data_IF_980424429322
#
_entry.id   IF_980424429322
#
_cell.length_a   1.000
_cell.length_b   1.000
_cell.length_c   1.000
_cell.angle_alpha   90.00
_cell.angle_beta   90.00
_cell.angle_gamma   90.00
#
_symmetry.space_group_name_H-M   'P 1'
#
loop_
_entity.id
_entity.type
_entity.pdbx_description
1 polymer ?
#
# COMPACT_ATOMS: atom_id res chain seq x y z
N UNK A 1 14.42 -0.34 -5.05
CA UNK A 1 14.08 0.76 -4.11
C UNK A 1 13.78 0.99 -2.62
N UNK A 2 14.08 1.95 -1.61
CA UNK A 2 13.44 1.56 -0.29
C UNK A 2 11.86 1.34 -0.01
N UNK A 3 11.33 2.01 -1.57
CA UNK A 3 9.78 1.94 -1.30
C UNK A 3 9.44 0.96 -1.92
N UNK A 4 10.28 0.16 -2.55
CA UNK A 4 9.70 -1.31 -2.70
C UNK A 4 10.10 -2.24 -1.91
N UNK A 5 10.88 -2.19 -1.48
CA UNK A 5 11.21 -3.03 -0.13
C UNK A 5 10.40 -3.07 0.94
N UNK A 6 9.72 -1.85 1.08
CA UNK A 6 8.53 -1.67 2.15
C UNK A 6 7.17 -2.25 1.72
N UNK A 7 7.33 -1.54 0.51
CA UNK A 7 5.63 -2.21 -0.34
C UNK A 7 5.51 -4.35 -0.28
N UNK A 8 6.75 -4.50 -0.73
CA UNK A 8 6.92 -5.96 -0.76
C UNK A 8 6.97 -6.77 1.12
N UNK A 9 7.48 -5.99 1.67
CA UNK A 9 7.36 -6.27 3.26
C UNK A 9 5.50 -6.23 3.95
N UNK A 10 4.64 -6.20 3.28
CA UNK A 10 3.15 -5.17 3.77
C UNK A 10 3.78 -3.97 4.49
N UNK A 11 5.02 -2.95 4.52
CA UNK A 11 4.73 -1.72 5.02
C UNK A 11 4.14 -0.66 4.00
N UNK A 12 3.03 -0.97 3.61
CA UNK A 12 2.88 -0.13 2.83
C UNK A 12 2.11 1.64 3.34
N UNK A 13 2.02 1.86 4.34
CA UNK A 13 1.88 3.17 4.94
C UNK A 13 3.28 3.74 4.92
N UNK A 14 4.31 2.95 5.35
CA UNK A 14 5.29 3.41 5.34
C UNK A 14 5.97 4.17 4.49
N UNK A 15 5.81 3.37 3.31
CA UNK A 15 5.95 3.35 1.68
C UNK A 15 5.21 4.93 1.10
N UNK A 16 4.00 4.57 1.61
CA UNK A 16 2.99 6.14 1.45
C UNK A 16 4.03 7.25 2.18
N UNK A 17 4.43 7.16 3.21
CA UNK A 17 4.86 8.62 4.13
C UNK A 17 6.19 8.99 3.81
N UNK A 18 6.99 8.02 3.19
CA UNK A 18 8.10 8.23 2.26
C UNK A 18 7.95 8.68 0.95
N UNK A 19 7.03 8.81 0.13
CA UNK A 19 6.60 9.10 -1.55
C UNK A 19 6.09 10.88 -0.70
N UNK A 20 5.50 11.18 0.72
CA UNK A 20 4.98 12.40 1.36
C UNK A 20 6.08 13.08 1.60
N UNK A 21 6.96 12.39 2.50
CA UNK A 21 8.48 13.24 2.29
C UNK A 21 9.19 13.40 1.50
N UNK A 22 9.15 12.76 0.31
CA UNK A 22 10.26 13.21 -0.81
C UNK A 22 9.54 14.73 -1.33
N UNK A 23 7.67 15.10 -1.26
CA UNK A 23 7.05 15.42 -1.66
C UNK A 23 7.59 17.10 -1.00
N UNK A 24 7.35 16.62 -0.25
CA UNK A 24 7.42 17.75 1.06
C UNK A 24 9.00 18.76 0.79
N UNK A 25 9.88 17.77 0.55
CA UNK A 25 11.47 17.65 0.33
C UNK A 25 11.95 18.64 -1.48
N UNK A 26 10.61 18.90 -1.98
CA UNK A 26 10.91 19.19 -3.10
C UNK A 26 11.38 17.96 -4.34
N UNK A 27 10.86 16.51 -4.10
CA UNK A 27 11.56 15.29 -4.81
C UNK A 27 10.51 14.94 -5.03
N UNK A 28 11.08 14.22 -6.34
CA UNK A 28 9.56 13.92 -6.91
C UNK A 28 9.77 12.39 -7.28
N UNK A 29 8.73 11.40 -6.18
CA UNK A 29 8.45 10.10 -6.62
C UNK A 29 8.30 9.65 -8.18
N UNK A 30 9.16 8.84 -8.83
CA UNK A 30 8.62 8.26 -10.19
C UNK A 30 7.91 7.81 -10.88
N UNK A 31 7.48 7.29 -11.93
CA UNK A 31 6.55 6.06 -12.16
C UNK A 31 6.73 4.67 -11.52
N UNK A 32 8.11 4.26 -11.57
CA UNK A 32 8.17 2.79 -10.91
C UNK A 32 8.04 3.11 -9.38
N UNK A 33 8.19 4.30 -8.57
CA UNK A 33 7.87 3.78 -7.22
C UNK A 33 6.49 4.05 -6.98
N UNK A 34 5.53 4.73 -7.90
CA UNK A 34 3.85 4.66 -7.88
C UNK A 34 3.26 2.93 -8.57
N UNK A 35 4.26 2.82 -9.18
CA UNK A 35 3.79 1.25 -9.66
C UNK A 35 3.84 0.31 -8.63
N UNK A 36 4.76 0.05 -7.77
CA UNK A 36 5.04 -0.60 -6.67
C UNK A 36 4.17 -0.24 -5.69
N UNK A 37 3.60 0.88 -5.29
CA UNK A 37 3.03 1.17 -4.80
C UNK A 37 1.40 1.02 -4.69
N UNK A 38 0.88 0.94 -6.13
CA UNK A 38 -0.30 0.52 -6.99
C UNK A 38 0.03 -1.35 -6.63
N UNK A 39 0.96 -1.94 -7.07
CA UNK A 39 0.61 -3.50 -6.88
C UNK A 39 1.19 -4.17 -5.37
N UNK A 40 1.43 -2.70 -4.59
CA UNK A 40 0.84 -3.70 -3.50
C UNK A 40 -0.68 -3.32 -2.88
N UNK A 41 -1.22 -2.13 -3.51
CA UNK A 41 -2.62 -2.23 -3.18
C UNK A 41 -3.83 -2.97 -3.81
N UNK A 42 -3.22 -3.79 -5.19
CA UNK A 42 -3.98 -4.72 -5.83
C UNK A 42 -3.54 -5.80 -4.66
N UNK A 43 -2.75 -6.39 -4.46
CA UNK A 43 -2.37 -7.30 -3.30
C UNK A 43 -3.51 -7.35 -2.13
N UNK A 44 -3.42 -6.22 -1.37
CA UNK A 44 -4.52 -5.89 -0.34
C UNK A 44 -5.80 -6.42 -0.76
N UNK A 45 -6.25 -5.87 -1.91
CA UNK A 45 -7.87 -5.96 -2.65
C UNK A 45 -7.62 -7.00 -2.99
N UNK A 46 -7.15 -7.99 -3.58
CA UNK A 46 -7.02 -9.29 -3.49
C UNK A 46 -7.01 -9.94 -2.44
N UNK A 47 -6.74 -9.53 -1.43
CA UNK A 47 -6.57 -10.58 -0.34
C UNK A 47 -8.05 -9.93 0.31
N UNK A 48 -8.64 -8.54 0.56
CA UNK A 48 -9.40 -8.50 0.91
C UNK A 48 -11.18 -9.23 0.39
N UNK A 49 -10.93 -9.37 -1.34
CA UNK A 49 -11.61 -10.44 -1.69
C UNK A 49 -11.49 -11.90 -1.27
N UNK A 50 -10.33 -12.49 -1.50
CA UNK A 50 -10.37 -13.66 -0.48
C UNK A 50 -11.14 -13.90 0.89
N UNK A 51 -10.77 -12.65 1.50
CA UNK A 51 -12.15 -12.92 2.78
C UNK A 51 -13.07 -12.55 2.75
N UNK A 52 -13.78 -12.01 1.64
CA UNK A 52 -14.86 -12.12 2.31
C UNK A 52 -15.65 -13.29 1.09
N UNK A 53 -15.01 -14.05 0.28
CA UNK A 53 -15.32 -15.49 -0.15
C UNK A 53 -15.05 -16.45 0.71
N UNK A 54 -14.99 -16.12 1.61
CA UNK A 54 -14.27 -16.65 3.10
C UNK A 54 -15.88 -16.78 4.39
N UNK A 55 -16.23 -15.79 3.62
CA UNK A 55 -17.67 -15.60 4.61
C UNK A 55 -16.70 -14.65 5.53
N UNK A 56 -15.80 -13.82 5.98
CA UNK A 56 -14.87 -13.16 7.07
C UNK A 56 -15.43 -12.04 6.70
N UNK A 57 -16.37 -11.36 6.81
CA UNK A 57 -16.95 -10.55 7.55
C UNK A 57 -16.30 -9.64 8.15
N UNK A 58 -15.28 -8.61 7.77
CA UNK A 58 -14.34 -7.69 8.76
C UNK A 58 -15.65 -6.41 9.20
N UNK A 59 -15.00 -6.71 10.37
CA UNK A 59 -15.90 -5.65 11.29
C UNK A 59 -15.65 -4.04 11.14
N UNK A 60 -15.83 -3.33 10.47
CA UNK A 60 -15.44 -2.19 10.18
C UNK A 60 -16.59 -1.23 10.27
N UNK A 61 -17.01 -1.51 11.21
CA UNK A 61 -18.48 -0.32 11.33
C UNK A 61 -18.85 -0.55 13.21
N UNK A 62 -18.25 -0.93 13.83
CA UNK A 62 -18.58 -0.99 15.91
C UNK A 62 -17.50 -0.73 16.59
N UNK A 63 -17.09 0.73 16.08
CA UNK A 63 -16.49 1.42 16.88
C UNK A 63 -16.48 2.92 16.41
#
# INVERSE_FOLDING_TARGET
SLIDGLCKSGRISDACDLVDEMHDSGQFANVITYDSILDAFDKAIALLAKLKDQGVQLQWWYT
#
